data_IF_336290062543
#
_entry.id   IF_336290062543
#
_cell.length_a   1.000
_cell.length_b   1.000
_cell.length_c   1.000
_cell.angle_alpha   90.00
_cell.angle_beta   90.00
_cell.angle_gamma   90.00
#
_symmetry.space_group_name_H-M   'P 1'
#
loop_
_entity.id
_entity.type
_entity.pdbx_description
1 polymer ?
#
# COMPACT_ATOMS: atom_id res chain seq x y z
N UNK A 1 -72.50 -17.08 -11.50
CA UNK A 1 -71.35 -18.24 -11.05
C UNK A 1 -70.59 -17.47 -11.32
N UNK A 2 -69.51 -17.03 -9.63
CA UNK A 2 -68.74 -16.41 -9.20
C UNK A 2 -67.12 -17.24 -9.35
N UNK A 3 -66.40 -16.25 -9.88
CA UNK A 3 -65.14 -16.52 -10.12
C UNK A 3 -64.38 -16.01 -8.97
N UNK A 4 -64.10 -16.58 -7.87
CA UNK A 4 -62.88 -15.81 -6.84
C UNK A 4 -61.88 -15.27 -7.32
N UNK A 5 -61.43 -14.39 -6.89
CA UNK A 5 -60.48 -13.35 -6.94
C UNK A 5 -59.34 -13.71 -5.84
N UNK A 6 -58.27 -14.19 -7.02
CA UNK A 6 -56.53 -14.10 -5.92
C UNK A 6 -56.46 -12.81 -5.45
N UNK A 7 -55.83 -13.25 -4.17
CA UNK A 7 -55.10 -12.26 -3.74
C UNK A 7 -53.57 -12.10 -4.05
N UNK A 8 -53.09 -10.99 -4.04
CA UNK A 8 -52.36 -10.77 -4.25
C UNK A 8 -51.08 -10.82 -3.11
N UNK A 9 -49.91 -11.72 -3.39
CA UNK A 9 -49.21 -11.70 -2.81
C UNK A 9 -48.26 -10.62 -2.77
N UNK A 10 -48.49 -9.45 -1.73
CA UNK A 10 -47.22 -8.36 -1.70
C UNK A 10 -45.89 -9.35 -0.92
N UNK A 11 -44.97 -9.39 -1.99
CA UNK A 11 -43.92 -9.94 -1.83
C UNK A 11 -42.61 -8.87 -1.00
N UNK A 12 -43.13 -8.48 0.56
CA UNK A 12 -42.08 -7.90 1.38
C UNK A 12 -40.67 -8.02 1.01
N UNK A 13 -40.34 -7.27 0.01
CA UNK A 13 -38.11 -6.98 0.34
C UNK A 13 -38.82 -6.89 1.57
N UNK A 14 -37.79 -8.24 1.93
CA UNK A 14 -36.81 -7.64 3.25
C UNK A 14 -35.33 -7.06 2.84
N UNK A 15 -35.52 -6.09 3.99
CA UNK A 15 -34.35 -5.14 3.71
C UNK A 15 -33.21 -5.55 4.67
N UNK A 16 -32.63 -6.29 4.09
CA UNK A 16 -31.45 -7.58 4.89
C UNK A 16 -30.46 -6.48 4.81
N UNK A 17 -30.31 -5.45 4.71
CA UNK A 17 -29.18 -4.61 4.79
C UNK A 17 -28.01 -5.27 5.74
N UNK A 18 -27.40 -6.33 5.20
CA UNK A 18 -26.27 -6.27 5.81
C UNK A 18 -25.14 -5.35 5.58
N UNK A 19 -24.31 -5.15 6.75
CA UNK A 19 -23.27 -4.09 6.60
C UNK A 19 -23.00 -4.46 5.53
N UNK A 20 -22.59 -3.47 4.21
CA UNK A 20 -21.99 -3.11 3.44
C UNK A 20 -20.01 -3.28 3.54
N UNK A 21 -19.60 -4.39 3.74
CA UNK A 21 -18.04 -4.88 3.80
C UNK A 21 -17.53 -3.82 2.66
N UNK A 22 -18.02 -2.63 2.18
CA UNK A 22 -17.12 -1.66 1.99
C UNK A 22 -15.23 -2.58 1.72
N UNK A 23 -14.66 -3.35 0.94
CA UNK A 23 -13.66 -3.53 1.34
C UNK A 23 -13.39 -2.16 0.42
N UNK A 24 -12.94 -0.91 1.76
CA UNK A 24 -12.17 0.06 1.42
C UNK A 24 -10.70 -0.31 0.63
N UNK A 25 -10.40 -0.13 -0.40
CA UNK A 25 -9.25 -0.19 -1.30
C UNK A 25 -8.31 0.52 -0.20
N UNK A 26 -7.19 0.32 -0.16
CA UNK A 26 -5.90 1.16 0.26
C UNK A 26 -5.85 2.87 -0.50
N UNK A 27 -5.88 3.63 -0.49
CA UNK A 27 -6.06 4.82 -1.52
C UNK A 27 -4.54 4.99 -2.11
N UNK A 28 -4.36 4.30 -3.39
CA UNK A 28 -2.95 5.14 -4.36
C UNK A 28 -3.00 6.11 -4.99
N UNK A 29 -2.38 6.60 -4.46
CA UNK A 29 -2.15 7.82 -5.13
C UNK A 29 -0.46 8.18 -6.27
N UNK A 30 -0.84 8.07 -7.29
CA UNK A 30 0.53 8.16 -8.20
C UNK A 30 0.70 9.57 -8.12
N UNK A 31 2.29 9.72 -7.44
CA UNK A 31 3.55 10.81 -7.74
C UNK A 31 4.28 10.68 -8.66
N UNK A 32 4.99 11.82 -8.69
CA UNK A 32 5.50 12.29 -9.72
C UNK A 32 6.99 12.64 -8.94
N UNK A 33 7.53 11.57 -8.87
CA UNK A 33 8.76 11.73 -8.06
C UNK A 33 8.95 12.11 -6.50
N UNK A 34 9.96 12.80 -5.90
CA UNK A 34 10.16 12.47 -4.41
C UNK A 34 9.56 13.90 -4.14
N UNK A 35 9.59 15.23 -4.58
CA UNK A 35 8.90 16.06 -3.96
C UNK A 35 7.46 16.26 -3.94
N UNK A 36 6.74 15.64 -5.09
CA UNK A 36 5.28 15.00 -4.93
C UNK A 36 5.02 14.09 -3.67
N UNK A 37 5.71 13.01 -3.50
CA UNK A 37 5.96 12.46 -2.47
C UNK A 37 6.03 12.66 -1.07
N UNK A 38 7.12 13.86 -0.67
CA UNK A 38 7.01 14.61 0.59
C UNK A 38 6.23 15.69 0.41
N UNK A 39 5.59 16.42 -0.74
CA UNK A 39 4.21 17.31 -0.26
C UNK A 39 3.19 16.63 0.30
N UNK A 40 2.65 15.35 -0.41
CA UNK A 40 2.04 14.72 -0.06
C UNK A 40 1.42 13.61 1.58
N UNK A 41 3.21 13.64 1.54
CA UNK A 41 3.22 13.16 3.11
C UNK A 41 3.25 14.58 4.19
N UNK A 42 3.63 15.33 3.97
CA UNK A 42 3.73 16.74 4.47
C UNK A 42 1.96 16.95 5.01
N UNK A 43 1.28 16.47 3.94
CA UNK A 43 -0.14 17.37 4.33
C UNK A 43 -0.63 15.68 5.52
N UNK A 44 -0.22 14.78 5.16
CA UNK A 44 -0.70 13.02 5.87
C UNK A 44 0.10 13.91 7.79
N UNK A 45 1.04 14.52 7.66
CA UNK A 45 1.71 14.86 8.65
C UNK A 45 1.05 15.84 9.48
N UNK A 46 0.15 17.04 8.66
CA UNK A 46 -0.37 18.42 9.37
C UNK A 46 -1.92 17.74 9.48
N UNK A 47 -2.23 16.65 9.16
CA UNK A 47 -3.33 16.13 10.07
C UNK A 47 -3.10 15.50 10.89
N UNK A 48 -1.69 14.45 11.24
CA UNK A 48 -1.41 13.78 12.14
C UNK A 48 -1.42 14.75 13.05
N UNK A 49 -0.62 15.80 13.45
CA UNK A 49 -0.40 16.72 13.97
C UNK A 49 -1.70 17.15 14.80
N UNK A 50 -2.55 17.86 13.85
CA UNK A 50 -4.01 18.16 14.52
C UNK A 50 -4.82 17.07 15.26
N UNK A 51 -4.56 16.47 15.34
CA UNK A 51 -5.42 15.04 16.08
C UNK A 51 -4.14 14.61 17.04
N UNK A 52 -3.04 15.07 17.16
CA UNK A 52 -2.45 14.91 18.73
C UNK A 52 -1.63 12.76 18.05
N UNK A 53 -1.93 12.69 16.94
CA UNK A 53 -1.47 10.87 17.10
C UNK A 53 -0.22 11.00 16.09
N UNK A 54 0.22 9.51 15.98
CA UNK A 54 1.41 9.07 15.56
C UNK A 54 1.26 9.27 13.93
N UNK A 55 2.39 9.45 13.01
CA UNK A 55 2.86 8.74 12.08
C UNK A 55 3.58 7.90 11.62
N UNK A 56 3.85 6.82 10.87
CA UNK A 56 5.05 6.29 10.20
C UNK A 56 4.81 6.08 8.57
N UNK A 57 5.75 6.34 8.20
CA UNK A 57 6.04 5.86 6.61
C UNK A 57 7.12 4.85 6.19
N UNK A 58 6.72 3.70 5.60
CA UNK A 58 7.31 3.03 5.27
C UNK A 58 7.92 3.01 3.80
N UNK A 59 9.04 2.63 2.84
CA UNK A 59 9.51 2.80 1.73
C UNK A 59 10.04 1.19 1.36
N UNK A 60 9.40 1.25 0.17
CA UNK A 60 9.57 -0.58 -0.57
C UNK A 60 10.17 0.11 -1.62
N UNK A 61 11.32 -0.61 -1.76
CA UNK A 61 12.52 -0.23 -2.76
C UNK A 61 12.78 -1.31 -3.41
N UNK A 62 12.79 -2.06 -4.85
CA UNK A 62 13.16 -2.87 -5.61
C UNK A 62 14.59 -2.70 -5.79
N UNK A 63 15.44 -3.81 -4.81
CA UNK A 63 17.23 -3.45 -5.11
C UNK A 63 17.67 -4.27 -6.15
N UNK A 64 17.16 -5.63 -6.56
CA UNK A 64 17.64 -6.36 -7.61
C UNK A 64 16.67 -7.49 -8.01
N UNK A 65 16.90 -7.85 -8.89
CA UNK A 65 16.33 -8.68 -10.06
C UNK A 65 16.88 -9.62 -10.81
N UNK A 66 17.28 -10.68 -10.96
CA UNK A 66 17.63 -11.99 -11.91
C UNK A 66 16.44 -12.26 -12.22
N UNK A 67 17.32 -13.18 -13.39
CA UNK A 67 16.78 -14.45 -13.99
C UNK A 67 17.84 -15.49 -14.07
N UNK A 68 17.72 -16.83 -13.86
CA UNK A 68 18.74 -17.85 -14.24
C UNK A 68 19.01 -18.13 -15.42
N UNK A 69 20.41 -17.41 -16.08
CA UNK A 69 20.59 -18.18 -17.49
C UNK A 69 19.92 -17.25 -17.82
N UNK A 70 19.65 -15.84 -18.25
CA UNK A 70 19.24 -14.76 -18.18
C UNK A 70 19.68 -13.49 -18.15
N UNK A 71 18.89 -12.36 -18.63
CA UNK A 71 19.07 -11.15 -18.30
C UNK A 71 16.99 -10.48 -18.03
N UNK A 72 17.51 -9.73 -17.11
CA UNK A 72 16.05 -8.87 -16.92
C UNK A 72 15.81 -8.03 -18.10
N UNK A 73 14.73 -7.89 -18.93
CA UNK A 73 14.29 -6.95 -19.64
C UNK A 73 13.49 -6.11 -18.71
N UNK A 74 13.83 -4.55 -19.78
CA UNK A 74 12.31 -3.73 -19.30
C UNK A 74 11.23 -3.86 -18.86
N UNK A 75 10.28 -4.50 -19.40
CA UNK A 75 9.03 -4.93 -19.52
C UNK A 75 9.13 -5.81 -18.74
N UNK A 76 9.68 -7.21 -18.01
CA UNK A 76 9.79 -7.54 -16.71
C UNK A 76 10.17 -7.25 -15.29
N UNK A 77 10.82 -6.50 -16.20
CA UNK A 77 11.16 -5.32 -14.51
C UNK A 77 9.77 -4.32 -14.15
N UNK A 78 8.88 -3.48 -15.15
CA UNK A 78 8.08 -3.26 -14.78
C UNK A 78 6.85 -3.80 -14.26
N UNK A 79 6.51 -5.27 -14.81
CA UNK A 79 5.46 -6.22 -14.46
C UNK A 79 5.97 -6.81 -12.99
N UNK A 80 7.61 -7.09 -12.55
CA UNK A 80 7.80 -6.89 -11.33
C UNK A 80 7.43 -6.16 -10.14
N UNK A 81 8.09 -4.63 -10.83
CA UNK A 81 7.55 -3.56 -9.86
C UNK A 81 6.00 -3.12 -9.32
N UNK A 82 5.33 -3.42 -10.58
CA UNK A 82 3.90 -3.51 -10.54
C UNK A 82 3.04 -4.57 -9.56
N UNK A 83 3.68 -5.80 -9.46
CA UNK A 83 2.92 -6.83 -8.85
C UNK A 83 3.98 -6.89 -7.02
N UNK A 84 4.67 -6.06 -6.83
CA UNK A 84 5.60 -5.84 -5.51
C UNK A 84 4.26 -4.58 -5.14
N UNK A 85 4.16 -3.43 -5.91
CA UNK A 85 3.18 -2.55 -5.34
C UNK A 85 1.81 -3.28 -4.98
N UNK A 86 1.15 -4.26 -6.08
CA UNK A 86 0.04 -5.08 -5.62
C UNK A 86 0.12 -5.70 -4.60
N UNK A 87 1.55 -6.33 -4.27
CA UNK A 87 1.61 -7.20 -2.60
C UNK A 87 1.34 -6.09 -1.78
N UNK A 88 1.92 -4.79 -1.89
CA UNK A 88 1.75 -3.99 -0.67
C UNK A 88 0.65 -3.65 -0.48
N UNK A 89 -0.08 -3.14 -1.66
CA UNK A 89 -1.54 -2.53 -1.56
C UNK A 89 -2.57 -3.51 -0.79
N UNK A 90 -2.31 -4.99 -0.71
CA UNK A 90 -3.13 -5.86 -0.60
C UNK A 90 -2.62 -6.54 0.70
N UNK A 91 -1.51 -6.01 2.00
CA UNK A 91 -0.79 -5.95 2.99
C UNK A 91 -1.25 -4.79 3.52
N UNK A 92 -1.66 -4.23 3.31
CA UNK A 92 -2.12 -2.26 4.02
C UNK A 92 -3.66 -2.56 4.43
N UNK A 93 -3.99 -1.82 5.19
CA UNK A 93 -5.19 -1.51 5.88
C UNK A 93 -5.98 -0.25 5.16
N UNK A 94 -7.28 -0.50 4.80
CA UNK A 94 -7.67 0.61 4.59
C UNK A 94 -7.69 2.11 4.70
N UNK A 95 -6.97 2.36 5.72
CA UNK A 95 -7.31 3.46 6.88
C UNK A 95 -5.60 3.96 6.22
N UNK A 96 -4.93 3.16 5.48
CA UNK A 96 -3.46 3.59 4.83
C UNK A 96 -3.46 4.31 3.44
N UNK A 97 -2.55 4.85 3.09
CA UNK A 97 -2.31 5.66 2.28
C UNK A 97 -1.11 4.68 1.41
N UNK A 98 -1.13 4.70 0.26
CA UNK A 98 0.18 4.74 -0.63
C UNK A 98 0.13 5.49 -1.63
N UNK A 99 1.75 6.18 -1.53
CA UNK A 99 2.28 6.73 -2.68
C UNK A 99 3.13 6.14 -3.34
N UNK A 100 2.44 6.18 -4.90
CA UNK A 100 3.14 5.67 -5.84
C UNK A 100 4.14 6.25 -6.33
N UNK A 101 5.84 6.45 -6.43
CA UNK A 101 6.34 7.20 -7.31
C UNK A 101 6.06 5.86 -8.49
N UNK A 102 6.17 6.80 -9.83
CA UNK A 102 5.73 6.15 -11.04
C UNK A 102 6.62 4.58 -11.34
N UNK A 103 7.67 4.71 -11.32
CA UNK A 103 8.92 3.45 -11.13
C UNK A 103 10.01 3.04 -10.59
N UNK A 104 9.69 3.26 -9.40
CA UNK A 104 10.57 2.96 -8.18
C UNK A 104 10.14 2.89 -6.79
N UNK A 105 9.65 3.40 -6.60
CA UNK A 105 9.22 3.27 -4.90
C UNK A 105 7.90 3.39 -4.78
N UNK A 106 7.82 2.77 -3.90
CA UNK A 106 6.49 2.83 -3.34
C UNK A 106 6.39 2.93 -1.79
N UNK A 107 5.58 4.38 -1.40
CA UNK A 107 5.47 4.58 -0.31
C UNK A 107 4.11 4.39 0.91
N UNK A 108 4.22 3.78 2.14
CA UNK A 108 3.35 3.46 2.55
C UNK A 108 2.98 4.63 3.91
N UNK A 109 2.20 5.39 3.87
CA UNK A 109 1.84 6.15 5.18
C UNK A 109 0.48 5.35 5.99
N UNK A 110 1.12 4.97 7.17
CA UNK A 110 0.39 4.41 8.38
C UNK A 110 -0.47 5.90 9.37
N UNK A 111 -1.25 6.31 9.24
CA UNK A 111 -1.75 7.13 10.09
C UNK A 111 -2.25 6.34 11.78
N UNK A 112 -1.60 7.45 12.48
CA UNK A 112 -1.72 6.52 14.36
C UNK A 112 -0.72 5.54 14.59
N UNK A 113 0.17 5.19 13.63
CA UNK A 113 0.86 3.89 13.74
C UNK A 113 2.74 5.15 14.58
N UNK A 114 2.83 4.12 15.83
CA UNK A 114 4.01 4.48 16.16
C UNK A 114 5.75 3.60 15.68
N UNK A 115 6.84 3.71 16.15
CA UNK A 115 7.71 2.69 15.77
C UNK A 115 7.48 1.45 15.71
N UNK A 116 6.84 0.70 16.39
CA UNK A 116 6.58 -0.42 16.81
C UNK A 116 5.53 -1.34 15.98
N UNK A 117 4.67 -0.34 15.62
CA UNK A 117 3.58 -0.77 14.73
C UNK A 117 4.51 -0.63 13.60
N UNK A 118 5.24 0.28 12.67
CA UNK A 118 5.92 0.28 12.11
C UNK A 118 6.77 -1.01 11.63
N UNK A 119 7.81 -1.65 12.46
CA UNK A 119 8.21 -2.83 12.39
C UNK A 119 7.97 -3.75 12.15
N UNK A 120 6.43 -4.33 12.96
CA UNK A 120 5.80 -5.15 12.51
C UNK A 120 5.46 -5.12 11.10
N UNK A 121 4.78 -3.87 10.72
CA UNK A 121 4.39 -3.61 8.91
C UNK A 121 5.90 -4.00 8.41
N UNK A 122 6.85 -3.69 8.56
CA UNK A 122 8.22 -3.66 7.73
C UNK A 122 8.33 -5.50 7.34
N UNK A 123 8.81 -6.15 8.18
CA UNK A 123 9.13 -7.14 8.78
C UNK A 123 7.51 -8.46 7.98
N UNK A 124 6.41 -7.84 8.32
CA UNK A 124 5.26 -8.36 7.31
C UNK A 124 5.81 -8.33 5.29
N UNK A 125 6.05 -7.32 5.27
CA UNK A 125 6.12 -6.44 4.31
C UNK A 125 7.19 -7.34 3.68
N UNK A 126 8.87 -7.40 4.35
CA UNK A 126 9.34 -7.89 3.60
C UNK A 126 9.13 -9.53 3.38
N UNK A 127 8.46 -10.22 4.34
CA UNK A 127 7.99 -11.77 3.80
C UNK A 127 6.89 -11.82 2.78
N UNK A 128 6.21 -10.82 2.72
CA UNK A 128 5.30 -10.86 1.26
C UNK A 128 6.07 -10.00 0.08
N UNK A 129 6.61 -9.69 -0.11
CA UNK A 129 7.44 -9.02 -1.22
C UNK A 129 8.91 -9.80 -1.75
N UNK A 130 9.21 -9.87 -1.04
CA UNK A 130 10.90 -10.91 -1.38
C UNK A 130 10.60 -12.41 -1.72
N UNK A 131 11.47 -12.20 -2.39
CA UNK A 131 11.33 -14.36 -3.24
C UNK A 131 11.04 -14.20 -4.64
N UNK A 132 10.75 -15.07 -5.31
CA UNK A 132 10.46 -15.50 -6.54
C UNK A 132 8.67 -15.22 -7.31
N UNK A 133 9.15 -14.18 -8.34
CA UNK A 133 8.24 -13.76 -8.90
C UNK A 133 8.25 -14.60 -9.90
N UNK A 134 7.00 -14.69 -10.97
CA UNK A 134 6.38 -15.12 -12.81
C UNK A 134 6.35 -14.31 -13.15
N UNK A 135 6.90 -14.41 -14.39
CA UNK A 135 6.66 -13.15 -14.89
C UNK A 135 7.18 -13.46 -16.43
N UNK A 136 6.22 -13.50 -17.51
CA UNK A 136 6.28 -13.93 -19.22
C UNK A 136 6.80 -15.28 -18.91
N UNK A 137 6.19 -16.49 -17.91
CA UNK A 137 6.66 -17.95 -18.30
C UNK A 137 7.91 -17.79 -17.60
N UNK A 138 8.59 -16.62 -17.02
CA UNK A 138 10.17 -16.62 -16.21
C UNK A 138 9.84 -16.66 -14.94
N UNK A 139 11.09 -17.20 -14.42
CA UNK A 139 10.80 -17.39 -12.74
C UNK A 139 12.11 -16.20 -12.73
N UNK A 140 11.95 -15.76 -11.42
CA UNK A 140 12.48 -14.07 -11.30
C UNK A 140 12.66 -14.21 -10.20
N UNK A 141 14.23 -14.07 -9.28
CA UNK A 141 14.87 -13.76 -8.14
C UNK A 141 14.42 -12.36 -7.83
N UNK A 142 13.57 -11.81 -6.85
CA UNK A 142 13.66 -9.97 -5.90
C UNK A 142 14.38 -10.09 -4.83
N UNK A 143 14.93 -9.24 -4.84
CA UNK A 143 15.16 -8.60 -3.44
C UNK A 143 14.67 -6.85 -3.33
N UNK A 144 13.61 -6.94 -2.33
CA UNK A 144 12.90 -6.01 -1.87
C UNK A 144 13.42 -5.66 -0.72
N UNK A 145 13.84 -4.01 -0.26
CA UNK A 145 14.00 -3.54 0.76
C UNK A 145 12.99 -3.20 1.52
N UNK A 146 12.22 -2.85 2.93
CA UNK A 146 11.47 -2.34 2.89
C UNK A 146 11.87 -1.28 4.47
N UNK A 147 12.02 -0.29 3.91
CA UNK A 147 12.79 0.64 5.59
C UNK A 147 12.00 1.25 6.08
N UNK A 148 11.68 1.89 7.24
CA UNK A 148 10.45 2.60 7.60
C UNK A 148 11.15 3.57 8.91
N UNK A 149 9.90 5.29 8.95
CA UNK A 149 10.87 5.90 9.94
C UNK A 149 9.03 6.28 10.25
N UNK A 150 9.31 6.74 11.91
CA UNK A 150 8.35 7.02 12.60
C UNK A 150 8.12 8.75 13.16
N UNK A 151 7.25 9.12 12.99
CA UNK A 151 7.07 10.80 13.42
C UNK A 151 6.64 10.53 15.08
N UNK A 152 6.79 11.30 16.03
CA UNK A 152 8.07 12.37 15.56
C UNK A 152 9.49 11.97 15.98
N UNK A 153 9.42 10.32 16.30
CA UNK A 153 10.93 9.93 16.87
C UNK A 153 12.31 10.23 15.55
N UNK A 154 11.82 9.95 14.51
CA UNK A 154 12.81 10.26 13.50
C UNK A 154 12.34 11.24 12.62
N UNK A 155 12.01 12.48 12.96
CA UNK A 155 11.97 13.79 12.65
C UNK A 155 10.72 14.53 12.58
N UNK A 156 10.42 15.60 11.98
CA UNK A 156 9.43 16.25 12.45
C UNK A 156 8.99 16.55 10.89
N UNK A 157 9.61 16.15 10.35
CA UNK A 157 9.18 16.65 8.39
C UNK A 157 9.16 15.51 7.95
N UNK A 158 8.59 15.45 6.67
CA UNK A 158 8.51 14.47 5.37
C UNK A 158 9.79 14.34 5.00
N UNK A 159 10.66 15.21 4.82
CA UNK A 159 11.91 14.58 4.42
C UNK A 159 12.98 14.09 5.33
N UNK A 160 12.47 14.13 6.72
CA UNK A 160 13.58 13.15 7.83
C UNK A 160 13.01 12.20 7.54
N UNK A 161 11.79 11.70 7.08
CA UNK A 161 10.77 10.78 7.65
C UNK A 161 11.51 10.00 6.14
N UNK A 162 11.62 10.43 5.23
CA UNK A 162 11.63 10.02 4.06
C UNK A 162 13.03 8.98 3.37
N UNK A 163 13.98 10.70 4.04
CA UNK A 163 15.73 9.90 3.97
C UNK A 163 15.81 8.70 4.98
N UNK A 164 15.20 8.51 5.92
CA UNK A 164 15.23 7.37 7.14
C UNK A 164 14.79 6.25 6.59
N UNK A 165 13.71 6.36 5.95
CA UNK A 165 12.17 5.69 5.49
C UNK A 165 13.15 4.76 4.09
N UNK A 166 13.82 5.43 3.05
CA UNK A 166 14.31 5.39 1.76
C UNK A 166 15.51 4.82 2.41
N UNK A 167 16.64 4.74 3.14
CA UNK A 167 18.01 4.79 3.38
C UNK A 167 18.78 5.56 2.49
N UNK A 168 18.26 6.99 2.10
CA UNK A 168 19.15 7.55 1.43
C UNK A 168 19.72 8.62 2.63
N UNK A 169 21.12 8.23 2.69
CA UNK A 169 21.62 9.48 3.62
C UNK A 169 22.21 10.58 2.29
#
# INVERSE_FOLDING_TARGET
MMSPICPEHEEQADPAGGPDRSTTVPRTTPVSGVAETQARLELHLSQCRRRGGGLAVLCVSVESMSVPGGSVSAGMEQRVRQEVSNRVGNAVRAGDAILRESDRDTCVVLPGADGRVADRVVRRLERLVNGDYRVAGKLLEVAVRVGAAAHPQDGPRAADLLRKAGGRD
#
